data_IF_988728735117
#
_entry.id   IF_988728735117
#
_cell.length_a   1.000
_cell.length_b   1.000
_cell.length_c   1.000
_cell.angle_alpha   90.00
_cell.angle_beta   90.00
_cell.angle_gamma   90.00
#
_symmetry.space_group_name_H-M   'P 1'
#
loop_
_entity.id
_entity.type
_entity.pdbx_description
1 polymer ?
#
# COMPACT_ATOMS: atom_id res chain seq x y z
N UNK A 1 18.01 6.02 5.61
CA UNK A 1 17.67 7.39 5.45
C UNK A 1 18.51 8.62 7.05
N UNK A 2 19.10 9.09 6.65
CA UNK A 2 19.85 9.72 7.52
C UNK A 2 19.24 11.05 8.31
N UNK A 3 19.64 11.36 9.45
CA UNK A 3 18.64 11.86 10.33
C UNK A 3 18.48 13.10 9.52
N UNK A 4 19.48 13.85 8.97
CA UNK A 4 18.57 14.72 8.08
C UNK A 4 17.98 15.08 6.77
N UNK A 5 17.53 14.09 6.28
CA UNK A 5 16.65 13.87 5.45
C UNK A 5 14.92 13.40 5.77
N UNK A 6 15.01 13.16 7.27
CA UNK A 6 13.54 12.73 8.03
C UNK A 6 13.16 14.03 8.40
N UNK A 7 14.25 14.68 9.32
CA UNK A 7 13.94 16.25 9.96
C UNK A 7 13.63 17.45 8.43
N UNK A 8 13.96 17.32 7.67
CA UNK A 8 13.62 18.34 5.99
C UNK A 8 12.59 17.68 5.94
N UNK A 9 11.92 16.46 5.48
CA UNK A 9 10.75 15.56 4.75
C UNK A 9 9.84 16.39 6.50
N UNK A 10 10.00 16.13 8.08
CA UNK A 10 9.71 16.80 9.04
C UNK A 10 9.03 18.29 8.68
N UNK A 11 10.24 19.32 8.59
CA UNK A 11 10.05 20.43 8.46
C UNK A 11 8.98 20.95 7.57
N UNK A 12 8.92 20.07 6.45
CA UNK A 12 8.13 20.22 4.97
C UNK A 12 6.45 20.09 5.28
N UNK A 13 6.87 18.95 6.33
CA UNK A 13 5.45 18.46 6.33
C UNK A 13 4.81 19.31 8.16
N UNK A 14 5.42 19.81 8.53
CA UNK A 14 5.09 20.89 9.76
C UNK A 14 4.73 22.24 9.28
N UNK A 15 5.17 22.65 7.85
CA UNK A 15 5.21 24.08 7.50
C UNK A 15 3.95 23.70 6.40
N UNK A 16 3.35 22.76 5.35
CA UNK A 16 2.51 22.95 4.70
C UNK A 16 1.02 21.69 5.51
N UNK A 17 1.24 21.01 6.48
CA UNK A 17 0.51 19.86 6.84
C UNK A 17 -0.38 20.31 7.97
N UNK A 18 -0.42 21.64 8.32
CA UNK A 18 -1.16 22.13 9.39
C UNK A 18 -2.35 22.98 8.34
N UNK A 19 -3.12 22.56 7.62
CA UNK A 19 -4.93 23.39 7.70
C UNK A 19 -4.42 23.50 5.84
N UNK A 20 -4.08 22.76 4.42
CA UNK A 20 -5.18 23.32 3.47
C UNK A 20 -6.40 22.48 3.57
N UNK A 21 -7.47 23.03 3.52
CA UNK A 21 -8.71 22.61 2.89
C UNK A 21 -8.62 22.96 1.48
N UNK A 22 -7.95 21.80 0.93
CA UNK A 22 -7.55 21.98 -0.62
C UNK A 22 -9.04 22.56 -1.40
N UNK A 23 -8.76 23.62 -2.67
CA UNK A 23 -9.69 23.55 -3.44
C UNK A 23 -10.09 23.16 -4.55
N UNK A 24 -10.90 22.42 -4.88
CA UNK A 24 -11.50 21.07 -5.43
C UNK A 24 -10.34 21.02 -7.25
N UNK A 25 -10.23 21.92 -7.41
CA UNK A 25 -10.56 21.77 -9.01
C UNK A 25 -8.99 21.58 -9.73
N UNK A 26 -7.42 22.03 -9.30
CA UNK A 26 -6.31 21.92 -9.85
C UNK A 26 -5.25 21.68 -8.53
N UNK A 27 -4.31 20.38 -8.48
CA UNK A 27 -3.29 20.35 -7.29
C UNK A 27 -1.72 20.84 -7.91
N UNK A 28 -1.44 21.73 -6.68
CA UNK A 28 -0.34 22.51 -6.97
C UNK A 28 0.43 21.87 -7.09
N UNK A 29 1.67 22.18 -7.89
CA UNK A 29 2.84 21.10 -8.22
C UNK A 29 3.97 20.97 -7.09
N UNK A 30 4.28 21.41 -5.73
CA UNK A 30 4.51 21.57 -4.74
C UNK A 30 4.29 20.32 -3.68
N UNK A 31 2.45 19.89 -3.90
CA UNK A 31 1.70 19.07 -3.73
C UNK A 31 2.11 17.80 -4.04
N UNK A 32 2.09 18.00 -5.48
CA UNK A 32 2.20 16.93 -6.39
C UNK A 32 3.87 15.94 -6.08
N UNK A 33 5.11 17.02 -5.52
CA UNK A 33 6.09 16.53 -5.55
C UNK A 33 6.16 15.79 -4.23
N UNK A 34 5.41 16.21 -2.90
CA UNK A 34 5.60 15.58 -1.68
C UNK A 34 4.75 14.44 -1.83
N UNK A 35 3.57 14.01 -2.59
CA UNK A 35 2.93 12.84 -2.89
C UNK A 35 4.44 12.04 -3.06
N UNK A 36 4.96 12.39 -4.42
CA UNK A 36 5.71 11.45 -4.69
C UNK A 36 7.06 10.91 -4.35
N UNK A 37 7.29 11.98 -3.52
CA UNK A 37 8.58 11.45 -2.42
C UNK A 37 7.92 10.71 -1.64
N UNK A 38 6.88 10.82 -0.77
CA UNK A 38 6.51 9.89 0.08
C UNK A 38 6.42 8.58 -0.18
N UNK A 39 5.32 8.32 -1.63
CA UNK A 39 5.42 7.26 -2.43
C UNK A 39 6.58 6.82 -2.37
N UNK A 40 7.79 6.98 -3.24
CA UNK A 40 9.08 6.75 -3.62
C UNK A 40 9.79 6.08 -2.06
N UNK A 41 9.70 6.90 -0.99
CA UNK A 41 9.74 6.49 0.08
C UNK A 41 9.32 5.41 0.73
N UNK A 42 7.80 5.50 0.76
CA UNK A 42 7.07 4.08 1.01
C UNK A 42 7.21 2.88 0.38
N UNK A 43 7.58 3.17 -1.10
CA UNK A 43 7.71 2.12 -1.82
C UNK A 43 9.38 1.30 -1.63
N UNK A 44 10.67 2.34 -1.46
CA UNK A 44 11.64 1.58 -0.77
C UNK A 44 11.63 0.94 0.12
N UNK A 45 10.54 1.20 1.04
CA UNK A 45 10.80 0.40 2.28
C UNK A 45 9.77 -0.59 2.38
N UNK A 46 8.79 -0.31 1.23
CA UNK A 46 8.19 -2.01 0.65
C UNK A 46 9.65 -3.06 -0.15
N UNK A 47 10.26 -2.49 -0.72
CA UNK A 47 11.42 -3.20 -1.17
C UNK A 47 12.24 -3.43 -0.44
N UNK A 48 12.56 -2.59 0.20
CA UNK A 48 13.21 -3.25 1.86
C UNK A 48 12.72 -4.40 2.15
N UNK A 49 11.63 -4.60 2.31
CA UNK A 49 10.92 -5.51 3.62
C UNK A 49 10.64 -6.73 2.58
N UNK A 50 10.31 -6.67 1.45
CA UNK A 50 9.28 -7.74 0.36
C UNK A 50 10.17 -8.11 -0.76
N UNK A 51 11.56 -7.64 -0.95
CA UNK A 51 12.21 -6.96 -2.50
C UNK A 51 11.96 -6.29 -3.15
N UNK A 52 13.35 -6.14 -3.94
CA UNK A 52 12.70 -5.20 -5.08
C UNK A 52 11.37 -5.27 -5.91
N UNK A 53 11.08 -4.34 -6.77
CA UNK A 53 10.03 -4.58 -7.82
C UNK A 53 10.68 -4.67 -9.16
N UNK A 54 10.20 -5.46 -10.01
CA UNK A 54 10.79 -5.24 -11.14
C UNK A 54 11.41 -4.71 -11.99
N UNK A 55 12.48 -4.47 -12.20
CA UNK A 55 13.49 -3.48 -13.53
C UNK A 55 12.69 -2.90 -14.52
N UNK A 56 12.67 -1.55 -14.47
CA UNK A 56 11.57 -0.91 -15.49
C UNK A 56 10.30 -0.51 -15.05
N UNK A 57 9.78 -0.71 -13.81
CA UNK A 57 8.56 -0.78 -13.30
C UNK A 57 8.68 0.89 -12.76
N UNK A 58 8.16 2.22 -13.67
CA UNK A 58 8.16 2.64 -13.37
C UNK A 58 6.88 3.82 -12.03
N UNK A 59 7.26 3.84 -11.05
CA UNK A 59 5.96 4.83 -10.72
C UNK A 59 5.98 6.13 -10.53
N UNK A 60 4.86 6.65 -10.59
CA UNK A 60 4.77 7.65 -10.85
C UNK A 60 3.49 8.73 -10.26
N UNK A 61 3.29 9.23 -9.05
CA UNK A 61 1.68 9.30 -8.52
C UNK A 61 1.31 10.59 -10.06
N UNK A 62 -0.29 10.59 -9.94
CA UNK A 62 -0.64 10.80 -10.89
C UNK A 62 -2.36 11.24 -10.02
N UNK A 63 -2.36 12.97 -10.08
CA UNK A 63 -3.39 13.06 -9.39
C UNK A 63 -4.84 12.88 -10.49
N UNK A 64 -6.33 12.46 -10.02
CA UNK A 64 -6.80 12.06 -10.73
C UNK A 64 -8.08 12.90 -9.79
N UNK A 65 -8.69 14.33 -10.28
CA UNK A 65 -10.01 14.46 -9.70
C UNK A 65 -11.36 13.59 -10.14
N UNK A 66 -12.20 13.09 -9.62
CA UNK A 66 -13.42 12.57 -9.81
C UNK A 66 -14.02 11.67 -10.24
N UNK A 67 -12.82 10.46 -9.02
CA UNK A 67 -14.12 9.06 -8.49
C UNK A 67 -14.34 8.99 -7.24
N UNK A 68 -15.57 8.56 -6.94
CA UNK A 68 -15.71 8.05 -5.82
C UNK A 68 -15.50 6.46 -5.00
N UNK A 69 -14.08 5.87 -5.89
CA UNK A 69 -13.89 4.56 -5.53
C UNK A 69 -12.84 4.53 -4.80
N UNK A 70 -12.37 3.83 -4.21
CA UNK A 70 -11.09 3.45 -3.81
C UNK A 70 -9.54 3.50 -5.03
N UNK A 71 -8.66 3.71 -4.34
CA UNK A 71 -7.59 4.38 -5.55
C UNK A 71 -7.20 2.64 -6.27
N UNK A 72 -7.46 2.30 -7.39
CA UNK A 72 -7.17 1.48 -8.16
C UNK A 72 -5.45 2.00 -9.24
N UNK A 73 -4.28 1.30 -8.86
CA UNK A 73 -3.57 1.96 -9.56
C UNK A 73 -4.04 0.94 -10.68
N UNK A 74 -4.25 1.70 -11.82
CA UNK A 74 -4.27 1.80 -13.30
C UNK A 74 -4.73 2.30 -14.66
N UNK A 75 -3.40 2.11 -15.12
CA UNK A 75 -3.80 3.26 -16.87
C UNK A 75 -2.85 4.59 -16.94
N UNK A 76 -1.93 4.84 -17.42
CA UNK A 76 -1.30 5.57 -18.39
C UNK A 76 -0.57 4.79 -19.40
N UNK A 77 -1.71 4.30 -20.17
CA UNK A 77 -1.36 3.21 -21.56
C UNK A 77 0.18 3.79 -21.89
N UNK A 78 1.07 3.72 -21.42
CA UNK A 78 2.07 2.59 -21.65
C UNK A 78 2.42 1.52 -20.44
N UNK A 79 2.82 0.36 -20.53
CA UNK A 79 2.85 -0.94 -19.49
C UNK A 79 3.88 -0.71 -18.98
N UNK A 80 4.71 0.64 -19.16
CA UNK A 80 6.07 0.36 -17.98
C UNK A 80 5.76 1.69 -17.30
N UNK A 81 4.63 3.10 -17.15
CA UNK A 81 4.21 3.24 -16.08
C UNK A 81 2.89 2.96 -15.43
N UNK A 82 2.84 2.71 -13.84
CA UNK A 82 1.85 2.40 -12.72
C UNK A 82 1.85 3.97 -12.32
N UNK A 83 0.78 4.71 -11.67
CA UNK A 83 0.47 5.28 -10.96
C UNK A 83 -0.52 5.16 -9.88
N UNK A 84 -0.26 5.62 -8.70
CA UNK A 84 -1.41 5.83 -7.63
C UNK A 84 -1.73 7.01 -7.72
N UNK A 85 -3.28 6.58 -7.39
CA UNK A 85 -4.52 7.65 -7.55
C UNK A 85 -4.76 8.21 -6.37
N UNK A 86 -4.50 9.36 -5.96
CA UNK A 86 -4.78 9.44 -4.54
C UNK A 86 -6.49 10.51 -4.52
N UNK A 87 -7.70 9.77 -4.91
CA UNK A 87 -8.88 10.15 -4.68
C UNK A 87 -8.66 11.89 -3.68
N UNK A 88 -9.72 12.60 -4.35
CA UNK A 88 -10.50 13.60 -3.65
C UNK A 88 -11.08 13.70 -2.20
N UNK A 89 -11.36 11.70 -1.99
CA UNK A 89 -11.76 12.31 -0.55
C UNK A 89 -11.01 11.64 0.59
N UNK A 90 -9.40 11.86 0.00
CA UNK A 90 -8.25 11.80 0.97
C UNK A 90 -8.23 13.49 1.26
N UNK A 91 -8.70 13.92 2.51
CA UNK A 91 -9.24 15.72 2.57
C UNK A 91 -8.15 16.10 3.36
N UNK A 92 -7.23 15.35 3.84
CA UNK A 92 -6.01 15.45 4.74
C UNK A 92 -5.08 14.71 4.78
N UNK A 93 -3.22 15.16 5.06
CA UNK A 93 -2.53 14.70 4.95
C UNK A 93 -2.09 13.27 5.53
N UNK A 94 -2.70 12.83 6.58
CA UNK A 94 -3.07 11.69 6.90
C UNK A 94 -4.02 10.62 6.05
N UNK A 95 -4.70 11.24 5.88
CA UNK A 95 -5.53 9.99 4.51
C UNK A 95 -4.88 9.81 2.96
N UNK A 96 -4.25 10.71 2.71
CA UNK A 96 -3.50 10.70 1.66
C UNK A 96 -2.56 9.55 1.75
N UNK A 97 -1.34 9.69 3.08
CA UNK A 97 -0.37 8.87 3.25
C UNK A 97 -0.69 7.53 3.63
N UNK A 98 -2.17 6.88 3.85
CA UNK A 98 -2.63 6.20 4.45
C UNK A 98 -2.91 5.20 2.98
N UNK A 99 -3.46 6.05 2.38
CA UNK A 99 -4.07 5.43 0.38
C UNK A 99 -2.27 5.33 0.01
N UNK A 100 -1.07 5.85 0.28
CA UNK A 100 0.63 6.06 -0.72
C UNK A 100 0.83 4.59 0.14
N UNK A 101 0.22 4.65 1.35
CA UNK A 101 1.11 3.57 2.41
C UNK A 101 0.80 2.03 1.74
N UNK A 102 -0.64 1.79 1.36
CA UNK A 102 -1.71 1.09 0.63
C UNK A 102 -0.86 0.67 0.15
N UNK A 103 -1.16 1.81 -1.22
CA UNK A 103 -1.58 1.67 -2.73
C UNK A 103 0.41 1.17 -3.00
N UNK A 104 1.44 1.19 -2.94
CA UNK A 104 2.83 0.76 -3.12
C UNK A 104 3.34 -0.45 -2.74
N UNK A 105 2.45 -1.10 -2.36
CA UNK A 105 2.59 -2.69 -2.05
C UNK A 105 2.23 -3.36 -3.43
N UNK A 106 0.91 -3.15 -3.99
CA UNK A 106 0.49 -2.99 -5.18
C UNK A 106 1.43 -2.96 -6.10
N UNK A 107 2.54 -1.71 -6.52
CA UNK A 107 3.90 -1.34 -7.17
C UNK A 107 4.75 -2.41 -7.05
N UNK A 108 4.61 -3.49 -5.80
CA UNK A 108 5.63 -4.28 -6.24
C UNK A 108 6.02 -5.13 -7.21
N UNK A 109 4.52 -5.71 -7.83
CA UNK A 109 4.18 -6.32 -9.15
C UNK A 109 2.78 -6.29 -9.64
N UNK A 110 2.98 -4.57 -10.18
CA UNK A 110 1.93 -4.15 -10.56
C UNK A 110 1.06 -5.28 -11.84
N UNK A 111 -0.10 -5.27 -11.83
CA UNK A 111 -0.80 -5.96 -12.87
C UNK A 111 -1.28 -4.74 -13.85
N UNK A 112 -1.22 -5.29 -14.75
CA UNK A 112 -1.86 -4.73 -16.49
C UNK A 112 -3.32 -4.49 -16.35
N UNK A 113 -4.02 -5.68 -16.21
CA UNK A 113 -5.84 -6.07 -16.16
C UNK A 113 -6.40 -6.68 -15.20
N UNK A 114 -7.67 -5.35 -15.04
CA UNK A 114 -8.76 -5.91 -14.37
C UNK A 114 -9.02 -7.40 -14.19
N UNK A 115 -8.63 -8.37 -15.05
CA UNK A 115 -9.37 -9.59 -15.40
C UNK A 115 -8.46 -10.79 -14.36
N UNK A 116 -7.67 -10.45 -13.81
CA UNK A 116 -6.90 -12.02 -12.65
C UNK A 116 -7.28 -11.59 -11.50
N UNK A 117 -8.08 -12.99 -11.11
CA UNK A 117 -8.16 -12.77 -9.70
C UNK A 117 -6.75 -12.73 -8.63
N UNK A 118 -7.11 -11.88 -7.70
CA UNK A 118 -5.80 -11.58 -7.11
C UNK A 118 -6.02 -11.96 -5.72
N UNK A 119 -4.93 -13.11 -5.19
CA UNK A 119 -4.75 -13.81 -4.07
C UNK A 119 -5.02 -12.69 -2.75
N UNK A 120 -5.72 -13.32 -1.71
CA UNK A 120 -6.23 -12.39 -0.63
C UNK A 120 -5.26 -11.75 0.29
N UNK A 121 -3.84 -12.58 0.11
CA UNK A 121 -2.31 -12.43 0.81
C UNK A 121 -2.15 -10.53 0.59
N UNK A 122 -2.56 -10.48 -1.35
CA UNK A 122 -2.05 -9.14 -1.85
C UNK A 122 -2.32 -8.45 -0.95
N UNK A 123 -3.79 -7.81 -0.38
CA UNK A 123 -4.60 -6.98 0.47
C UNK A 123 -4.20 -6.80 1.83
N UNK A 124 -3.96 -8.15 2.00
CA UNK A 124 -3.94 -8.44 3.84
C UNK A 124 -2.26 -7.81 3.77
N UNK A 125 -1.26 -7.76 2.74
CA UNK A 125 0.05 -7.23 2.83
C UNK A 125 -0.41 -6.16 2.87
N UNK A 126 -0.61 -5.48 1.64
CA UNK A 126 -1.26 -3.60 1.51
C UNK A 126 -1.91 -3.02 3.23
N UNK A 127 -2.80 -3.64 3.61
CA UNK A 127 -2.97 -3.33 4.80
C UNK A 127 -2.56 -3.16 6.13
N UNK A 128 -1.56 -4.43 6.05
CA UNK A 128 -0.86 -4.43 7.32
C UNK A 128 0.98 -3.64 7.57
N UNK A 129 1.17 -3.51 5.78
CA UNK A 129 2.12 -2.24 5.81
C UNK A 129 1.68 -0.90 5.99
N UNK A 130 0.47 -0.60 5.68
CA UNK A 130 -0.12 0.70 5.61
C UNK A 130 -0.21 1.58 6.80
N UNK A 131 -0.91 0.07 7.82
CA UNK A 131 -1.07 0.22 9.32
C UNK A 131 0.28 0.41 9.90
N UNK A 132 1.29 -0.25 9.88
CA UNK A 132 2.36 -0.40 10.61
C UNK A 132 2.96 0.76 10.18
N UNK A 133 3.11 1.41 8.92
CA UNK A 133 3.58 2.49 8.39
C UNK A 133 2.81 4.12 8.97
N UNK A 134 1.47 3.63 8.99
CA UNK A 134 1.00 5.15 9.92
C UNK A 134 1.26 5.40 11.30
N UNK A 135 1.21 3.66 11.77
CA UNK A 135 1.18 3.70 13.28
C UNK A 135 3.20 4.15 14.02
N UNK A 136 3.89 4.33 13.19
CA UNK A 136 5.28 4.74 13.16
C UNK A 136 5.36 6.30 12.54
N UNK A 137 4.55 6.59 11.64
CA UNK A 137 4.98 7.99 11.16
C UNK A 137 3.55 8.83 11.38
N UNK A 138 2.79 8.71 11.08
CA UNK A 138 1.29 9.48 11.67
C UNK A 138 0.56 9.28 12.95
N UNK A 139 0.66 7.97 13.59
CA UNK A 139 0.08 7.98 14.46
C UNK A 139 0.92 9.00 15.62
N UNK A 140 2.17 9.36 15.88
CA UNK A 140 2.86 9.53 17.28
C UNK A 140 2.64 11.64 17.07
N UNK A 141 1.78 11.84 16.06
CA UNK A 141 1.75 13.49 16.69
C UNK A 141 0.12 13.57 16.35
N UNK A 142 -0.38 12.72 15.87
CA UNK A 142 -1.87 13.13 15.45
C UNK A 142 -2.68 12.37 17.17
N UNK A 143 -2.04 11.26 17.76
CA UNK A 143 -2.61 10.23 18.48
C UNK A 143 -4.08 9.72 18.08
N UNK A 144 -4.06 9.23 17.21
CA UNK A 144 -5.29 9.03 16.72
C UNK A 144 -5.01 7.82 15.70
N UNK A 145 -5.62 6.75 15.20
CA UNK A 145 -5.58 5.60 14.28
C UNK A 145 -6.32 5.90 12.47
N UNK A 146 -5.68 5.54 11.87
CA UNK A 146 -6.29 5.77 10.41
C UNK A 146 -7.34 6.05 10.45
N UNK A 147 -8.45 7.04 9.56
CA UNK A 147 -9.38 6.70 9.72
C UNK A 147 -10.08 5.99 8.14
N UNK A 148 -9.12 6.07 7.58
CA UNK A 148 -9.36 5.57 5.84
C UNK A 148 -8.71 3.70 5.84
N UNK A 149 -8.44 3.56 7.09
CA UNK A 149 -8.51 2.14 7.36
C UNK A 149 -9.49 1.41 7.01
N UNK A 150 -9.52 0.59 6.28
CA UNK A 150 -10.81 -0.86 5.78
C UNK A 150 -10.60 -1.43 7.15
N UNK A 151 -10.14 -1.46 8.10
CA UNK A 151 -10.39 -2.41 9.92
C UNK A 151 -11.00 -1.22 10.09
N UNK A 152 -11.86 -0.01 10.04
CA UNK A 152 -12.78 0.66 10.52
C UNK A 152 -14.20 0.61 10.29
N UNK A 153 -14.37 -0.21 9.30
CA UNK A 153 -15.52 -0.38 8.49
C UNK A 153 -16.39 -2.11 9.11
N UNK A 154 -17.37 -2.28 8.18
CA UNK A 154 -17.59 -3.38 8.51
C UNK A 154 -17.30 -4.60 7.08
N UNK A 155 -16.22 -4.18 6.37
CA UNK A 155 -15.40 -4.84 5.67
C UNK A 155 -14.93 -6.06 5.64
N UNK A 156 -15.66 -7.31 6.40
CA UNK A 156 -15.21 -8.58 6.90
C UNK A 156 -13.95 -9.44 5.81
N UNK A 157 -14.12 -9.18 4.85
CA UNK A 157 -12.75 -9.38 3.93
C UNK A 157 -12.09 -9.18 4.39
N UNK A 158 -11.42 -7.34 3.90
CA UNK A 158 -10.19 -6.82 4.90
C UNK A 158 -9.94 -7.17 6.14
N UNK A 159 -10.87 -7.02 7.07
CA UNK A 159 -10.24 -7.74 8.55
C UNK A 159 -9.66 -8.92 8.19
N UNK A 160 -10.16 -10.07 7.39
CA UNK A 160 -9.88 -11.56 7.67
C UNK A 160 -8.49 -11.63 6.49
N UNK A 161 -8.07 -10.73 5.96
CA UNK A 161 -6.88 -10.65 5.45
C UNK A 161 -6.13 -10.34 5.98
N UNK A 162 -6.53 -8.80 6.63
CA UNK A 162 -4.98 -8.12 7.17
C UNK A 162 -4.94 -9.14 8.41
N UNK A 163 -5.81 -9.91 9.14
CA UNK A 163 -5.45 -10.53 10.70
C UNK A 163 -4.89 -11.76 10.17
N UNK A 164 -4.77 -12.27 9.01
CA UNK A 164 -3.90 -13.41 8.40
C UNK A 164 -2.54 -13.13 7.86
N UNK A 165 -2.60 -12.19 7.55
CA UNK A 165 -1.37 -11.43 6.87
C UNK A 165 -0.04 -11.00 7.79
N UNK A 166 -1.15 -10.40 8.76
CA UNK A 166 -0.39 -9.47 9.59
C UNK A 166 0.28 -10.63 10.47
N UNK A 167 0.16 -11.93 10.59
CA UNK A 167 1.11 -12.84 11.75
C UNK A 167 2.04 -13.33 11.02
N UNK A 168 2.12 -12.96 9.48
CA UNK A 168 3.59 -13.80 9.00
C UNK A 168 4.61 -12.70 8.97
N UNK A 169 5.72 -12.68 9.24
CA UNK A 169 7.17 -12.16 9.32
C UNK A 169 7.63 -11.52 8.07
N UNK A 170 8.28 -10.27 8.41
CA UNK A 170 8.55 -9.31 6.79
C UNK A 170 9.27 -10.38 6.27
N UNK A 171 10.25 -11.48 6.09
CA UNK A 171 11.35 -12.16 6.05
C UNK A 171 10.76 -13.36 5.13
N UNK A 172 9.55 -13.74 6.16
CA UNK A 172 8.45 -15.14 5.42
C UNK A 172 7.84 -14.05 4.17
N UNK A 173 7.47 -13.31 4.29
CA UNK A 173 6.77 -12.33 3.14
C UNK A 173 7.56 -12.20 1.89
N UNK A 174 8.64 -11.62 2.01
CA UNK A 174 10.00 -11.90 1.12
C UNK A 174 9.68 -12.94 0.22
N UNK A 175 10.08 -14.11 1.34
CA UNK A 175 10.16 -15.44 0.62
C UNK A 175 9.07 -15.61 -0.41
N UNK A 176 7.80 -15.68 0.17
CA UNK A 176 6.73 -16.03 -0.85
C UNK A 176 6.39 -15.00 -1.60
N UNK A 177 6.84 -13.88 -1.79
CA UNK A 177 6.99 -12.94 -2.78
C UNK A 177 8.10 -13.91 -3.85
N UNK A 178 9.25 -13.82 -3.28
CA UNK A 178 10.32 -14.31 -4.50
C UNK A 178 10.03 -15.85 -4.93
N UNK A 179 9.42 -16.52 -4.14
CA UNK A 179 8.87 -18.37 -4.58
C UNK A 179 7.64 -18.07 -5.86
N UNK A 180 6.50 -16.92 -5.61
CA UNK A 180 5.69 -16.95 -6.35
C UNK A 180 5.42 -15.65 -6.98
N UNK A 181 7.19 -14.99 -7.07
CA UNK A 181 6.84 -13.69 -8.34
C UNK A 181 6.07 -12.54 -7.81
N UNK A 182 4.88 -13.24 -7.33
CA UNK A 182 4.43 -11.28 -6.52
C UNK A 182 3.64 -12.18 -5.46
N UNK A 183 2.70 -11.43 -4.51
CA UNK A 183 1.64 -11.64 -3.28
C UNK A 183 0.53 -12.02 -4.61
N UNK A 184 -0.25 -11.04 -5.77
CA UNK A 184 -1.49 -11.45 -5.88
C UNK A 184 -1.66 -12.77 -6.67
N UNK A 185 -0.11 -13.44 -7.03
CA UNK A 185 -0.13 -14.29 -7.78
C UNK A 185 0.16 -16.06 -6.89
N UNK A 186 0.22 -15.50 -5.08
CA UNK A 186 0.53 -16.34 -4.13
C UNK A 186 -0.91 -17.42 -4.12
N UNK A 187 -1.46 -18.15 -5.12
CA UNK A 187 -2.79 -19.43 -4.74
C UNK A 187 -2.32 -20.43 -4.83
N UNK A 188 -1.08 -21.10 -4.39
CA UNK A 188 -1.09 -22.79 -4.31
C UNK A 188 -0.84 -22.35 -2.46
N UNK A 189 -2.22 -23.52 -2.01
CA UNK A 189 -1.98 -23.55 -0.45
C UNK A 189 -0.63 -23.80 0.08
N UNK A 190 -0.37 -25.22 -1.02
CA UNK A 190 0.82 -26.37 0.00
C UNK A 190 1.95 -25.49 -0.33
N UNK A 191 2.01 -24.82 -1.17
CA UNK A 191 3.58 -23.85 -1.18
C UNK A 191 3.61 -22.56 -0.24
N UNK A 192 2.78 -21.93 0.35
CA UNK A 192 2.19 -21.15 1.39
C UNK A 192 2.44 -21.77 2.33
N UNK A 193 1.99 -23.00 2.65
CA UNK A 193 2.05 -23.83 3.91
C UNK A 193 3.65 -24.23 3.96
N UNK A 194 4.08 -24.67 3.35
CA UNK A 194 5.70 -24.96 2.90
C UNK A 194 6.39 -23.62 3.10
N UNK A 195 6.40 -22.63 2.84
CA UNK A 195 6.88 -21.44 3.13
C UNK A 195 6.74 -20.41 4.80
N UNK A 196 5.38 -20.48 4.61
CA UNK A 196 5.26 -19.57 6.27
C UNK A 196 5.18 -20.37 7.15
N UNK A 197 5.28 -22.02 7.26
CA UNK A 197 5.38 -22.44 8.00
C UNK A 197 4.59 -22.73 9.58
N UNK A 198 4.58 -22.65 10.49
CA UNK A 198 4.32 -22.51 11.59
C UNK A 198 3.73 -21.07 11.97
N UNK A 199 3.89 -19.88 10.92
CA UNK A 199 3.11 -18.93 11.37
C UNK A 199 1.97 -18.68 10.79
N UNK A 200 1.54 -19.60 10.13
CA UNK A 200 -0.35 -19.50 9.83
C UNK A 200 -0.51 -20.99 9.76
N UNK A 201 -2.19 -21.43 10.15
CA UNK A 201 -2.58 -22.19 10.18
C UNK A 201 -3.19 -22.92 8.74
N UNK A 202 -3.49 -24.23 8.59
CA UNK A 202 -4.17 -24.70 7.70
C UNK A 202 -5.65 -23.78 7.01
N UNK A 203 -6.18 -22.92 8.06
CA UNK A 203 -7.43 -21.92 7.17
C UNK A 203 -7.03 -20.58 6.58
N UNK A 204 -5.74 -19.95 7.30
CA UNK A 204 -4.98 -18.79 7.08
C UNK A 204 -4.15 -18.90 5.89
N UNK A 205 -3.92 -20.46 5.36
CA UNK A 205 -3.47 -20.57 4.42
C UNK A 205 -4.77 -20.61 3.43
N UNK A 206 -5.40 -21.45 3.28
CA UNK A 206 -6.75 -21.67 2.61
C UNK A 206 -7.02 -20.17 2.08
N UNK A 207 -7.19 -19.29 3.24
CA UNK A 207 -7.85 -17.46 3.27
C UNK A 207 -6.91 -16.93 2.18
N UNK A 208 -5.47 -17.00 2.37
CA UNK A 208 -4.61 -15.83 1.81
C UNK A 208 -4.24 -16.36 0.63
N UNK A 209 -4.43 -17.55 -0.20
CA UNK A 209 -4.58 -18.27 -1.50
C UNK A 209 -5.31 -18.19 -2.02
N UNK A 210 -6.75 -17.36 -1.48
CA UNK A 210 -8.05 -17.40 -2.13
C UNK A 210 -7.86 -16.73 -3.27
N UNK A 211 -8.84 -16.31 -3.99
CA UNK A 211 -9.00 -15.02 -4.60
C UNK A 211 -9.93 -13.80 -3.31
N UNK A 212 -9.29 -12.80 -4.01
CA UNK A 212 -9.75 -11.82 -3.05
C UNK A 212 -11.06 -11.04 -3.51
N UNK A 213 -12.01 -11.64 -2.49
CA UNK A 213 -13.80 -10.90 -2.76
C UNK A 213 -13.93 -9.40 -1.85
N UNK A 214 -14.08 -8.23 -2.92
CA UNK A 214 -13.82 -6.87 -2.83
C UNK A 214 -15.39 -6.90 -2.18
#
# INVERSE_FOLDING_TARGET
MNGKDRDALLSEFETHGHAASIPPDEPLPEVCAVLNATMLALLARAEHLYGRAPAGSLASVIDHPGTDRLPVALDCKDPRHYCVLVNSLANTWEEAFYVLAHEVVHLLNPASSESDAVATLEEGVAIAFAETAYTEYITPYTGSGAQRSPLRGEYTAYIAAYDAAALITASTLARVRETFGSFAHAMDKATMQRICGDEITDKQARLLTAPFEF
#
